data_IF_618966049805
#
_entry.id   IF_618966049805
#
_cell.length_a   1.000
_cell.length_b   1.000
_cell.length_c   1.000
_cell.angle_alpha   90.00
_cell.angle_beta   90.00
_cell.angle_gamma   90.00
#
_symmetry.space_group_name_H-M   'P 1'
#
loop_
_entity.id
_entity.type
_entity.pdbx_description
1 polymer ?
#
# COMPACT_ATOMS: atom_id res chain seq x y z
N UNK A 1 62.54 -13.23 -31.43
CA UNK A 1 63.71 -12.64 -30.35
C UNK A 1 62.70 -12.20 -29.27
N UNK A 2 62.55 -12.56 -28.07
CA UNK A 2 63.09 -12.78 -27.15
C UNK A 2 64.03 -11.48 -26.36
N UNK A 3 63.64 -10.95 -25.09
CA UNK A 3 63.72 -12.42 -23.73
C UNK A 3 62.89 -11.44 -22.90
N UNK A 4 61.71 -12.14 -21.80
CA UNK A 4 62.27 -12.89 -20.63
C UNK A 4 63.33 -12.11 -19.53
N UNK A 5 62.64 -12.16 -18.41
CA UNK A 5 62.92 -12.42 -17.33
C UNK A 5 61.88 -12.94 -16.25
N UNK A 6 62.34 -13.89 -15.28
CA UNK A 6 61.51 -14.20 -14.72
C UNK A 6 62.13 -14.37 -13.31
N UNK A 7 61.65 -13.78 -12.16
CA UNK A 7 61.84 -14.12 -10.84
C UNK A 7 61.12 -14.77 -10.36
N UNK A 8 61.11 -15.89 -9.02
CA UNK A 8 60.29 -16.77 -8.58
C UNK A 8 61.30 -17.03 -7.08
N UNK A 9 60.17 -17.82 -6.35
CA UNK A 9 60.52 -18.74 -5.61
C UNK A 9 60.67 -18.10 -4.07
N UNK A 10 59.54 -18.15 -3.21
CA UNK A 10 58.91 -19.09 -2.09
C UNK A 10 60.53 -20.22 -1.45
N UNK A 11 59.71 -20.42 -0.40
CA UNK A 11 59.13 -20.23 1.39
C UNK A 11 60.26 -20.86 2.04
N UNK A 12 60.11 -20.63 3.18
CA UNK A 12 60.47 -21.46 4.31
C UNK A 12 58.93 -22.05 5.37
N UNK A 13 59.79 -22.89 6.00
CA UNK A 13 58.36 -24.14 6.30
C UNK A 13 58.96 -23.97 8.08
N UNK A 14 58.14 -24.73 8.58
CA UNK A 14 58.21 -25.57 10.27
C UNK A 14 59.05 -24.96 11.41
N UNK A 15 59.01 -25.16 12.36
CA UNK A 15 58.12 -26.10 13.74
C UNK A 15 58.15 -25.74 15.38
N UNK A 16 57.96 -26.03 16.24
CA UNK A 16 57.27 -27.30 16.58
C UNK A 16 56.75 -27.16 17.72
N UNK A 17 55.37 -28.13 18.01
CA UNK A 17 55.07 -28.48 19.82
C UNK A 17 55.49 -27.67 20.97
N UNK A 18 54.62 -27.57 21.84
CA UNK A 18 54.46 -28.60 22.93
C UNK A 18 53.00 -28.63 23.48
N UNK A 19 52.72 -29.18 24.83
CA UNK A 19 51.51 -29.83 25.41
C UNK A 19 51.39 -29.85 26.61
N UNK A 20 50.07 -29.96 27.43
CA UNK A 20 49.87 -30.33 28.40
C UNK A 20 49.99 -29.33 29.54
N UNK A 21 49.01 -28.84 30.96
CA UNK A 21 47.97 -29.98 31.47
C UNK A 21 46.76 -29.98 31.40
N UNK A 22 45.74 -31.06 32.15
CA UNK A 22 44.42 -30.41 32.99
C UNK A 22 44.65 -30.60 34.28
N UNK A 23 44.01 -29.80 35.04
CA UNK A 23 43.63 -30.54 36.42
C UNK A 23 41.83 -29.89 36.72
N UNK A 24 41.30 -31.34 37.27
CA UNK A 24 39.60 -31.04 37.68
C UNK A 24 39.17 -30.43 39.19
N UNK A 25 37.94 -31.10 39.20
CA UNK A 25 37.66 -30.87 40.82
C UNK A 25 37.51 -29.43 41.48
N UNK A 26 36.32 -29.32 42.07
CA UNK A 26 35.26 -30.24 42.53
C UNK A 26 33.75 -29.32 42.83
N UNK A 27 32.67 -30.35 42.96
CA UNK A 27 31.45 -29.66 43.38
C UNK A 27 30.67 -29.54 44.86
N UNK A 28 30.10 -28.94 45.24
CA UNK A 28 29.37 -29.08 46.30
C UNK A 28 28.05 -27.90 46.85
N UNK A 29 26.74 -28.42 46.32
CA UNK A 29 25.45 -28.60 46.66
C UNK A 29 25.62 -27.84 48.32
N UNK A 30 23.99 -26.96 47.85
CA UNK A 30 22.93 -26.69 48.81
C UNK A 30 22.24 -25.90 48.33
N UNK A 31 20.94 -26.21 48.80
CA UNK A 31 19.37 -25.71 48.21
C UNK A 31 19.09 -24.55 49.16
N UNK A 32 18.47 -23.60 48.55
CA UNK A 32 17.42 -22.30 49.46
C UNK A 32 15.87 -22.78 48.82
N UNK A 33 15.27 -22.85 49.39
CA UNK A 33 14.46 -22.55 49.00
C UNK A 33 13.81 -21.22 49.73
N UNK A 34 12.98 -20.39 49.14
CA UNK A 34 12.33 -19.22 49.63
C UNK A 34 10.51 -19.16 49.67
N UNK A 35 10.06 -18.69 50.22
CA UNK A 35 8.70 -18.65 49.83
C UNK A 35 8.35 -17.19 49.54
N UNK A 36 7.40 -17.20 48.09
CA UNK A 36 6.67 -15.67 47.89
C UNK A 36 5.65 -16.26 47.59
N UNK A 37 4.35 -15.81 47.98
CA UNK A 37 3.30 -15.69 48.07
C UNK A 37 2.29 -15.60 46.64
N UNK A 38 2.14 -16.87 45.70
CA UNK A 38 1.22 -16.36 44.43
C UNK A 38 -0.10 -15.80 44.63
N UNK A 39 -0.25 -14.43 44.57
CA UNK A 39 -1.13 -13.95 44.63
C UNK A 39 -1.83 -14.22 43.20
N UNK A 40 -3.00 -15.05 43.44
CA UNK A 40 -4.21 -15.84 42.35
C UNK A 40 -4.80 -14.69 42.29
N UNK A 41 -4.61 -13.62 41.59
CA UNK A 41 -5.72 -12.69 41.05
C UNK A 41 -6.38 -13.34 39.96
N UNK A 42 -8.26 -14.56 40.88
CA UNK A 42 -9.04 -14.79 39.76
C UNK A 42 -9.61 -12.95 39.18
N UNK A 43 -9.48 -13.63 37.92
CA UNK A 43 -10.05 -12.47 36.94
C UNK A 43 -11.12 -13.14 36.36
N UNK A 44 -12.37 -13.64 36.58
CA UNK A 44 -13.49 -14.18 36.05
C UNK A 44 -13.58 -13.65 35.39
N UNK A 45 -13.15 -14.02 33.62
CA UNK A 45 -13.85 -13.11 32.62
C UNK A 45 -15.51 -13.55 32.56
N UNK A 46 -16.18 -12.50 32.48
CA UNK A 46 -17.68 -12.69 32.06
C UNK A 46 -17.80 -13.20 30.72
N UNK A 47 -18.25 -14.22 30.21
CA UNK A 47 -18.27 -14.73 28.80
C UNK A 47 -19.50 -14.04 28.11
N UNK A 48 -19.09 -12.96 27.37
CA UNK A 48 -20.32 -11.91 26.27
C UNK A 48 -20.98 -12.92 25.33
N UNK A 49 -21.59 -13.51 26.02
CA UNK A 49 -22.54 -14.00 25.10
C UNK A 49 -23.34 -13.65 23.78
N UNK A 50 -22.71 -13.20 22.79
CA UNK A 50 -23.30 -12.50 21.84
C UNK A 50 -24.71 -13.46 21.53
N UNK A 51 -25.84 -13.33 22.07
CA UNK A 51 -27.45 -13.76 21.46
C UNK A 51 -27.03 -13.14 20.09
N UNK A 52 -27.18 -13.63 18.96
CA UNK A 52 -27.61 -13.41 17.81
C UNK A 52 -29.02 -13.13 17.87
N UNK A 53 -29.62 -12.53 17.32
CA UNK A 53 -31.36 -12.30 16.91
C UNK A 53 -31.64 -13.16 15.81
N UNK A 54 -31.90 -14.21 16.47
CA UNK A 54 -32.69 -15.38 15.62
C UNK A 54 -33.84 -14.88 15.02
N UNK A 55 -33.86 -14.28 14.12
CA UNK A 55 -34.81 -14.11 12.94
C UNK A 55 -35.11 -14.98 12.41
N UNK A 56 -36.63 -15.68 12.44
CA UNK A 56 -37.11 -16.81 11.75
C UNK A 56 -37.16 -17.40 10.35
N UNK A 57 -36.76 -18.47 9.78
CA UNK A 57 -37.36 -18.70 8.69
C UNK A 57 -37.41 -17.48 7.25
N UNK A 58 -35.98 -17.50 6.91
CA UNK A 58 -36.20 -17.67 5.51
C UNK A 58 -35.93 -18.87 5.05
N UNK A 59 -36.87 -20.06 4.26
CA UNK A 59 -36.44 -21.10 3.32
C UNK A 59 -35.47 -21.06 2.21
N UNK A 60 -34.46 -21.65 2.42
CA UNK A 60 -33.52 -21.81 1.74
C UNK A 60 -34.34 -21.82 0.05
N UNK A 61 -34.80 -20.70 -0.34
CA UNK A 61 -35.51 -20.40 -2.25
C UNK A 61 -34.05 -20.74 -2.72
N UNK A 62 -33.90 -21.26 -3.77
CA UNK A 62 -32.72 -20.70 -5.16
C UNK A 62 -32.99 -19.91 -5.77
N UNK A 63 -32.27 -18.45 -5.00
CA UNK A 63 -32.73 -17.29 -5.72
C UNK A 63 -32.32 -17.32 -7.01
N UNK A 64 -33.06 -17.36 -8.24
CA UNK A 64 -32.33 -17.37 -9.36
C UNK A 64 -31.78 -15.97 -9.66
N UNK A 65 -30.52 -16.37 -10.31
CA UNK A 65 -29.67 -15.45 -10.79
C UNK A 65 -30.56 -14.49 -11.46
N UNK A 66 -30.74 -12.94 -11.14
CA UNK A 66 -31.10 -11.87 -12.18
C UNK A 66 -29.87 -12.06 -13.38
N UNK A 67 -30.67 -12.51 -14.34
CA UNK A 67 -30.29 -12.33 -15.46
C UNK A 67 -29.54 -11.40 -15.91
N UNK A 68 -28.37 -11.18 -15.98
CA UNK A 68 -27.76 -9.73 -16.51
C UNK A 68 -28.33 -9.89 -17.82
N UNK A 69 -28.38 -8.93 -18.32
CA UNK A 69 -29.07 -8.34 -19.94
C UNK A 69 -28.14 -8.75 -20.93
N UNK A 70 -27.85 -9.21 -21.70
CA UNK A 70 -27.63 -9.17 -23.07
C UNK A 70 -26.96 -8.29 -24.32
N UNK A 71 -25.78 -8.38 -24.19
CA UNK A 71 -25.23 -7.50 -24.95
C UNK A 71 -25.79 -7.06 -26.06
N UNK A 72 -26.37 -7.61 -26.89
CA UNK A 72 -27.48 -7.17 -27.49
C UNK A 72 -28.90 -6.49 -27.55
N UNK A 73 -28.97 -6.69 -26.11
CA UNK A 73 -30.45 -6.22 -25.85
C UNK A 73 -29.77 -4.60 -25.00
N UNK A 74 -28.84 -3.84 -24.75
CA UNK A 74 -28.38 -3.05 -23.70
C UNK A 74 -28.21 -1.86 -25.12
N UNK A 75 -27.74 -0.70 -24.66
CA UNK A 75 -28.33 0.61 -25.78
C UNK A 75 -26.62 0.85 -24.97
N UNK A 76 -25.88 1.18 -25.78
CA UNK A 76 -24.44 2.34 -25.68
C UNK A 76 -24.63 3.64 -25.05
N UNK A 77 -24.44 3.77 -23.85
CA UNK A 77 -23.88 4.70 -22.92
C UNK A 77 -22.42 5.71 -23.41
N UNK A 78 -22.70 6.85 -24.03
CA UNK A 78 -21.45 7.54 -24.55
C UNK A 78 -20.24 7.95 -23.37
N UNK A 79 -18.85 7.43 -23.24
CA UNK A 79 -18.26 7.82 -22.65
C UNK A 79 -18.17 9.38 -22.62
N UNK A 80 -18.03 10.16 -21.38
CA UNK A 80 -17.98 12.01 -21.46
C UNK A 80 -16.43 11.97 -22.08
N UNK A 81 -16.15 13.13 -22.07
CA UNK A 81 -14.46 13.46 -22.45
C UNK A 81 -14.16 14.46 -21.51
N UNK A 82 -15.03 14.70 -20.55
CA UNK A 82 -14.47 15.45 -18.97
C UNK A 82 -15.09 14.16 -17.81
N UNK A 83 -14.42 14.73 -16.72
CA UNK A 83 -14.60 13.98 -15.70
C UNK A 83 -15.37 14.49 -14.69
N UNK A 84 -15.77 16.14 -14.72
CA UNK A 84 -16.68 17.14 -14.42
C UNK A 84 -18.10 17.06 -14.60
N UNK A 85 -18.37 16.35 -15.93
CA UNK A 85 -19.83 16.25 -16.78
C UNK A 85 -19.90 15.12 -16.35
N UNK A 86 -20.98 14.46 -16.05
CA UNK A 86 -21.42 13.58 -15.59
C UNK A 86 -21.10 12.71 -14.47
N UNK A 87 -22.26 12.48 -13.08
CA UNK A 87 -22.39 11.37 -12.08
C UNK A 87 -22.85 10.69 -12.77
N UNK A 88 -24.02 11.07 -13.47
CA UNK A 88 -25.53 10.25 -13.86
C UNK A 88 -25.78 9.23 -14.62
N UNK A 89 -24.74 9.51 -15.62
CA UNK A 89 -25.18 8.55 -17.01
C UNK A 89 -24.31 6.81 -16.29
N UNK A 90 -23.71 7.18 -15.98
CA UNK A 90 -22.72 5.64 -15.92
C UNK A 90 -22.96 4.86 -14.20
N UNK A 91 -23.45 3.98 -14.19
CA UNK A 91 -23.87 3.22 -12.75
C UNK A 91 -22.53 3.47 -12.09
N UNK A 92 -22.56 3.53 -10.63
CA UNK A 92 -21.35 3.11 -10.04
C UNK A 92 -21.69 1.98 -9.12
N UNK A 93 -22.73 1.70 -9.57
CA UNK A 93 -22.83 -0.24 -9.20
C UNK A 93 -21.72 -0.98 -9.57
N UNK A 94 -21.74 -2.25 -8.78
CA UNK A 94 -21.22 -3.54 -9.61
C UNK A 94 -21.85 -4.02 -11.04
N UNK A 95 -20.54 -4.46 -11.69
CA UNK A 95 -21.27 -5.33 -12.66
C UNK A 95 -20.20 -6.00 -14.01
N UNK A 96 -20.85 -5.89 -15.04
CA UNK A 96 -19.91 -6.25 -16.30
C UNK A 96 -20.37 -5.09 -17.31
N UNK A 97 -19.13 -4.97 -18.26
CA UNK A 97 -18.78 -3.63 -19.26
C UNK A 97 -18.41 -3.97 -20.06
N UNK A 98 -18.46 -3.32 -21.27
CA UNK A 98 -18.01 -3.98 -22.58
C UNK A 98 -17.54 -2.42 -23.25
N UNK A 99 -16.30 -2.25 -23.48
CA UNK A 99 -16.35 -0.60 -24.38
C UNK A 99 -15.89 -0.88 -25.65
N UNK A 100 -16.13 0.15 -26.16
CA UNK A 100 -16.46 -0.05 -27.86
C UNK A 100 -15.65 1.46 -28.26
N UNK A 101 -14.94 1.28 -29.69
CA UNK A 101 -13.95 2.32 -30.19
C UNK A 101 -15.38 2.96 -31.18
N UNK A 102 -14.56 4.39 -31.52
CA UNK A 102 -15.02 5.04 -32.50
C UNK A 102 -15.75 4.40 -33.87
N UNK A 103 -15.50 3.18 -33.89
CA UNK A 103 -15.93 2.50 -34.96
C UNK A 103 -17.10 1.55 -34.58
N UNK A 104 -17.71 1.58 -33.06
CA UNK A 104 -18.34 0.28 -32.53
C UNK A 104 -18.18 -0.96 -32.46
N UNK A 105 -17.09 -1.24 -32.45
CA UNK A 105 -16.02 -2.38 -32.22
C UNK A 105 -15.93 -2.58 -30.95
N UNK A 106 -16.09 -4.29 -30.40
CA UNK A 106 -15.57 -4.13 -29.03
C UNK A 106 -14.25 -4.32 -28.57
N UNK A 107 -13.56 -3.03 -27.90
CA UNK A 107 -11.83 -3.23 -27.82
C UNK A 107 -11.76 -4.25 -26.52
N UNK A 108 -12.48 -4.08 -25.62
CA UNK A 108 -12.87 -4.59 -24.14
C UNK A 108 -13.59 -5.32 -23.43
N UNK A 109 -14.02 -6.23 -22.70
CA UNK A 109 -14.84 -6.77 -21.88
C UNK A 109 -14.63 -6.94 -20.28
N UNK A 110 -14.88 -6.14 -19.34
CA UNK A 110 -14.14 -6.09 -17.85
C UNK A 110 -15.18 -6.19 -16.70
N UNK A 111 -15.10 -6.81 -15.63
CA UNK A 111 -16.12 -7.17 -14.93
C UNK A 111 -15.16 -5.84 -13.31
N UNK A 112 -16.15 -4.71 -12.72
CA UNK A 112 -15.83 -4.19 -11.64
C UNK A 112 -16.70 -4.30 -10.43
N UNK A 113 -16.40 -3.62 -9.73
CA UNK A 113 -17.07 -2.87 -8.60
C UNK A 113 -17.30 -2.16 -8.12
N UNK A 114 -17.46 -1.12 -9.30
CA UNK A 114 -17.35 0.36 -9.33
C UNK A 114 -17.53 0.22 -11.50
N UNK A 115 -18.76 0.55 -12.04
CA UNK A 115 -18.61 0.76 -13.22
C UNK A 115 -18.02 1.86 -14.01
N UNK A 116 -18.74 2.82 -13.50
CA UNK A 116 -18.01 4.27 -13.75
C UNK A 116 -16.85 4.59 -13.50
N UNK A 117 -15.99 3.91 -12.47
CA UNK A 117 -14.75 4.07 -11.79
C UNK A 117 -13.44 3.23 -12.88
N UNK A 118 -13.62 2.29 -13.29
CA UNK A 118 -13.26 1.48 -14.63
C UNK A 118 -13.32 2.06 -15.55
N UNK A 119 -14.55 2.37 -16.20
CA UNK A 119 -14.60 3.02 -17.63
C UNK A 119 -13.75 4.32 -17.18
N UNK A 120 -13.88 5.37 -16.34
CA UNK A 120 -13.68 6.60 -16.39
C UNK A 120 -12.04 6.66 -16.24
N UNK A 121 -11.66 5.26 -15.73
CA UNK A 121 -10.03 4.82 -15.75
C UNK A 121 -9.33 5.02 -16.72
N UNK A 122 -9.88 3.89 -17.65
CA UNK A 122 -10.20 3.72 -19.04
C UNK A 122 -9.85 4.64 -19.80
N UNK A 123 -10.93 5.88 -20.32
CA UNK A 123 -10.91 6.33 -20.80
C UNK A 123 -9.76 7.67 -20.77
N UNK A 124 -8.91 8.10 -19.67
CA UNK A 124 -8.05 8.37 -19.26
C UNK A 124 -6.87 7.87 -19.54
N UNK A 125 -6.77 6.27 -19.75
CA UNK A 125 -5.43 5.54 -20.09
C UNK A 125 -5.46 5.56 -21.42
N UNK A 126 -6.53 5.05 -22.01
CA UNK A 126 -6.74 4.64 -23.71
C UNK A 126 -7.89 5.54 -24.31
N UNK A 127 -8.15 6.84 -24.39
CA UNK A 127 -9.00 7.78 -24.62
C UNK A 127 -9.88 6.88 -26.36
N UNK A 128 -8.86 6.76 -27.31
CA UNK A 128 -9.13 6.93 -28.62
C UNK A 128 -9.68 5.51 -28.76
N UNK A 129 -9.93 4.62 -27.24
CA UNK A 129 -10.75 3.18 -28.05
C UNK A 129 -11.82 3.34 -27.07
N UNK A 130 -12.11 3.98 -26.28
CA UNK A 130 -13.24 4.25 -25.53
C UNK A 130 -14.47 5.19 -25.58
N UNK A 131 -15.19 5.25 -26.42
CA UNK A 131 -15.91 5.65 -26.76
C UNK A 131 -17.50 5.74 -26.87
N UNK A 132 -17.92 5.04 -26.45
CA UNK A 132 -18.83 4.23 -26.04
C UNK A 132 -18.96 2.76 -25.20
N UNK A 133 -20.09 2.61 -24.14
CA UNK A 133 -19.78 1.44 -23.22
C UNK A 133 -21.05 0.90 -22.73
N UNK A 134 -21.21 -0.07 -22.83
CA UNK A 134 -22.53 -0.94 -22.32
C UNK A 134 -22.16 -1.82 -21.20
N UNK A 135 -22.99 -1.37 -20.29
CA UNK A 135 -23.23 -1.64 -18.74
C UNK A 135 -23.73 -2.57 -18.43
N UNK A 136 -23.63 -3.84 -17.84
CA UNK A 136 -24.64 -4.74 -16.87
C UNK A 136 -24.66 -4.64 -15.59
N UNK A 137 -25.26 -3.72 -14.87
CA UNK A 137 -25.38 -4.01 -13.44
C UNK A 137 -25.63 -5.25 -12.93
N UNK A 138 -24.97 -5.36 -11.74
CA UNK A 138 -25.29 -6.68 -11.41
C UNK A 138 -26.18 -6.48 -9.31
N UNK A 139 -27.33 -6.78 -9.28
CA UNK A 139 -27.54 -6.70 -8.28
C UNK A 139 -27.19 -7.04 -6.94
N UNK A 140 -26.66 -8.77 -7.04
CA UNK A 140 -26.06 -9.13 -6.00
C UNK A 140 -24.22 -9.53 -6.65
N UNK A 141 -23.24 -9.03 -6.57
CA UNK A 141 -22.39 -9.32 -7.14
C UNK A 141 -21.26 -10.27 -6.23
N UNK A 142 -21.31 -11.34 -6.90
CA UNK A 142 -20.54 -12.45 -6.02
C UNK A 142 -19.26 -12.29 -7.51
N UNK A 143 -18.22 -12.76 -6.70
CA UNK A 143 -17.01 -13.25 -7.46
C UNK A 143 -17.97 -14.55 -8.93
N UNK A 144 -18.90 -15.36 -8.87
CA UNK A 144 -19.44 -16.19 -9.66
C UNK A 144 -20.46 -15.89 -10.29
N UNK A 145 -21.11 -14.96 -9.70
CA UNK A 145 -22.28 -14.53 -10.80
C UNK A 145 -21.63 -13.24 -11.55
N UNK A 146 -20.41 -12.50 -11.13
CA UNK A 146 -19.42 -11.87 -12.25
C UNK A 146 -18.50 -12.24 -13.22
N UNK A 147 -18.32 -13.79 -12.90
CA UNK A 147 -17.59 -14.47 -13.76
C UNK A 147 -18.98 -15.02 -14.99
N UNK A 148 -19.72 -15.37 -14.64
CA UNK A 148 -20.83 -15.88 -15.36
C UNK A 148 -21.20 -14.41 -16.75
N UNK A 149 -21.62 -13.71 -15.75
CA UNK A 149 -22.17 -12.75 -16.58
C UNK A 149 -20.78 -12.18 -18.03
N UNK A 150 -19.62 -11.97 -17.28
CA UNK A 150 -18.21 -11.45 -18.49
C UNK A 150 -18.52 -12.48 -19.54
N UNK A 151 -18.19 -14.05 -18.99
CA UNK A 151 -18.33 -15.23 -19.88
C UNK A 151 -19.37 -15.21 -20.71
N UNK A 152 -20.66 -15.01 -20.26
CA UNK A 152 -22.06 -14.82 -21.42
C UNK A 152 -21.64 -13.74 -22.69
N UNK A 153 -21.07 -12.33 -21.78
CA UNK A 153 -20.84 -11.16 -22.82
C UNK A 153 -19.79 -11.59 -24.11
N UNK A 154 -18.80 -12.63 -23.66
CA UNK A 154 -17.85 -12.95 -24.06
C UNK A 154 -17.84 -14.13 -25.11
N UNK A 155 -19.13 -14.74 -25.08
CA UNK A 155 -19.20 -15.63 -25.40
C UNK A 155 -20.26 -15.17 -26.81
N UNK A 156 -21.06 -14.22 -26.78
CA UNK A 156 -21.97 -13.70 -27.39
C UNK A 156 -20.78 -13.06 -28.14
N UNK A 157 -19.89 -12.34 -27.92
CA UNK A 157 -19.13 -11.34 -29.11
C UNK A 157 -18.19 -12.34 -30.15
N UNK A 158 -17.62 -13.67 -29.62
CA UNK A 158 -17.39 -14.72 -29.85
C UNK A 158 -18.15 -15.37 -31.11
N UNK A 159 -19.33 -15.66 -30.63
CA UNK A 159 -20.26 -16.13 -31.59
C UNK A 159 -20.37 -14.75 -32.46
N UNK A 160 -20.72 -14.08 -32.28
CA UNK A 160 -20.98 -12.62 -33.62
C UNK A 160 -19.57 -11.98 -34.15
N UNK A 161 -18.14 -12.56 -34.20
CA UNK A 161 -17.14 -11.80 -34.66
C UNK A 161 -16.21 -12.95 -34.92
N UNK A 162 -16.36 -14.00 -34.33
CA UNK A 162 -15.28 -15.00 -34.44
C UNK A 162 -13.92 -14.79 -33.50
N UNK A 163 -13.62 -13.89 -32.99
CA UNK A 163 -12.70 -13.00 -32.35
C UNK A 163 -12.96 -12.60 -30.94
N UNK A 164 -11.34 -12.60 -30.20
CA UNK A 164 -11.50 -12.45 -28.72
C UNK A 164 -11.45 -10.45 -28.87
N UNK A 165 -11.70 -9.67 -28.23
CA UNK A 165 -11.79 -8.37 -27.99
C UNK A 165 -10.20 -8.21 -27.78
N UNK A 166 -9.44 -7.77 -28.44
CA UNK A 166 -8.07 -7.25 -28.15
C UNK A 166 -7.63 -6.68 -27.08
N UNK A 167 -8.20 -6.07 -26.40
CA UNK A 167 -7.87 -6.02 -24.68
C UNK A 167 -7.64 -6.91 -24.00
N UNK A 168 -8.69 -8.31 -24.46
CA UNK A 168 -9.11 -9.41 -23.75
C UNK A 168 -7.83 -10.72 -23.72
N UNK A 169 -7.39 -10.34 -25.26
CA UNK A 169 -5.76 -11.07 -25.22
C UNK A 169 -4.85 -11.25 -24.56
N UNK A 170 -3.98 -12.80 -23.93
CA UNK A 170 -2.92 -13.09 -23.35
C UNK A 170 -2.00 -12.29 -23.34
N UNK A 171 -1.92 -10.72 -23.01
CA UNK A 171 -0.67 -10.16 -23.05
C UNK A 171 -1.14 -9.08 -23.47
N UNK A 172 -2.22 -8.71 -23.49
CA UNK A 172 -2.40 -7.02 -23.48
C UNK A 172 -2.83 -6.54 -22.21
N UNK A 173 -1.64 -6.19 -21.54
CA UNK A 173 -2.40 -5.69 -20.16
C UNK A 173 -2.45 -4.07 -20.41
N UNK A 174 -2.99 -3.79 -21.27
CA UNK A 174 -3.38 -2.21 -21.56
C UNK A 174 -4.50 -1.51 -20.68
N UNK A 175 -5.35 -2.24 -20.55
CA UNK A 175 -6.79 -2.08 -19.85
C UNK A 175 -6.98 -2.56 -18.27
N UNK A 176 -5.99 -3.77 -18.05
CA UNK A 176 -5.71 -4.02 -16.31
C UNK A 176 -4.67 -3.78 -15.84
N UNK A 177 -3.55 -2.77 -16.62
CA UNK A 177 -2.23 -2.48 -15.97
C UNK A 177 -3.01 -1.27 -15.88
N UNK A 178 -3.22 -1.34 -14.65
CA UNK A 178 -3.18 0.49 -13.88
C UNK A 178 -2.25 1.11 -14.27
N UNK A 179 -1.56 2.61 -15.42
CA UNK A 179 -0.64 3.09 -15.21
C UNK A 179 -0.02 3.78 -14.18
N UNK A 180 1.02 3.42 -14.00
CA UNK A 180 2.21 2.99 -12.88
C UNK A 180 2.08 4.29 -12.07
N UNK A 181 1.35 4.18 -11.03
CA UNK A 181 0.93 5.23 -9.71
C UNK A 181 2.34 6.64 -10.08
N UNK A 182 1.52 7.53 -10.36
CA UNK A 182 2.76 8.85 -10.22
C UNK A 182 3.97 8.44 -9.33
N UNK A 183 4.95 8.66 -9.81
CA UNK A 183 6.02 8.25 -9.16
C UNK A 183 6.01 8.90 -7.66
N UNK A 184 5.85 8.32 -6.44
CA UNK A 184 6.18 8.67 -4.97
C UNK A 184 7.36 9.22 -5.15
N UNK A 185 7.83 10.21 -4.42
CA UNK A 185 8.87 10.31 -4.06
C UNK A 185 9.59 9.20 -2.97
N UNK A 186 11.10 9.47 -3.27
CA UNK A 186 11.44 8.35 -2.33
C UNK A 186 11.62 8.72 -0.93
N UNK A 187 11.58 7.90 0.25
CA UNK A 187 11.73 8.48 1.50
C UNK A 187 13.32 8.73 1.43
N UNK A 188 13.55 10.01 2.65
CA UNK A 188 15.01 10.81 2.80
C UNK A 188 15.69 9.67 3.56
N UNK A 189 17.06 9.32 3.13
CA UNK A 189 17.49 8.91 4.51
C UNK A 189 18.66 10.29 4.76
N UNK A 190 18.63 10.18 5.84
CA UNK A 190 19.71 10.94 6.79
C UNK A 190 20.91 11.12 7.14
N UNK A 191 21.06 9.12 7.11
CA UNK A 191 22.62 9.14 7.41
C UNK A 191 23.11 8.30 5.99
N UNK A 192 24.65 8.33 5.93
CA UNK A 192 24.86 7.80 4.63
C UNK A 192 25.19 5.73 5.03
N UNK A 193 24.52 5.80 6.12
CA UNK A 193 24.99 3.85 6.46
C UNK A 193 25.04 4.12 7.86
N UNK A 194 24.67 3.32 8.99
CA UNK A 194 24.87 2.99 10.28
C UNK A 194 26.15 2.87 10.85
N UNK A 195 27.60 2.27 10.00
CA UNK A 195 28.71 1.75 10.12
C UNK A 195 29.58 3.25 9.65
N UNK A 196 28.76 4.48 8.80
CA UNK A 196 29.41 5.78 8.58
C UNK A 196 29.56 6.82 9.68
N UNK A 197 30.75 7.67 10.11
CA UNK A 197 30.78 8.78 11.15
C UNK A 197 30.08 9.88 10.26
N UNK A 198 28.89 10.30 10.71
CA UNK A 198 28.53 11.65 10.83
C UNK A 198 29.80 12.76 10.65
N UNK A 199 29.45 13.78 9.95
CA UNK A 199 30.35 14.86 10.22
C UNK A 199 29.13 15.97 11.23
N UNK A 200 28.26 15.51 10.93
CA UNK A 200 27.38 16.40 11.57
C UNK A 200 26.48 15.55 12.79
N UNK A 201 25.89 16.47 13.77
CA UNK A 201 24.60 15.81 14.73
C UNK A 201 23.92 15.71 13.91
N UNK A 202 23.08 14.54 14.50
CA UNK A 202 21.78 13.94 13.47
C UNK A 202 20.49 15.31 14.20
N UNK A 203 20.83 15.51 14.58
CA UNK A 203 19.63 16.74 15.52
C UNK A 203 20.02 17.78 14.15
N UNK A 204 21.24 18.26 13.73
CA UNK A 204 21.25 19.15 13.02
C UNK A 204 20.79 18.94 11.54
N UNK A 205 21.24 17.63 10.89
CA UNK A 205 20.25 16.99 10.30
C UNK A 205 19.09 16.96 10.01
N UNK A 206 18.08 16.82 10.84
CA UNK A 206 16.86 16.83 11.29
C UNK A 206 16.38 18.21 10.84
N UNK A 207 16.72 19.36 12.01
CA UNK A 207 16.37 21.09 11.88
C UNK A 207 16.85 21.05 10.41
N UNK A 208 18.03 21.30 9.62
CA UNK A 208 18.09 21.83 7.99
C UNK A 208 16.63 20.43 7.81
N UNK A 209 16.92 19.52 7.57
CA UNK A 209 15.68 18.75 6.83
C UNK A 209 14.01 19.40 7.13
N UNK A 210 13.65 19.92 8.45
CA UNK A 210 12.52 20.68 8.82
C UNK A 210 12.31 21.80 8.00
N UNK A 211 13.61 22.37 8.11
CA UNK A 211 13.50 23.76 7.32
C UNK A 211 13.52 24.05 5.96
N UNK A 212 14.09 23.16 5.17
CA UNK A 212 14.23 23.01 4.17
C UNK A 212 13.71 23.04 3.06
N UNK A 213 12.22 22.18 3.70
CA UNK A 213 11.20 21.77 3.32
C UNK A 213 10.33 21.82 3.99
N UNK A 214 9.01 22.19 2.67
CA UNK A 214 7.96 22.82 3.16
C UNK A 214 7.01 21.81 4.12
N UNK A 215 6.94 20.46 3.78
CA UNK A 215 6.38 19.60 4.93
C UNK A 215 7.47 18.60 4.80
N UNK A 216 7.23 17.91 5.91
CA UNK A 216 8.21 17.08 6.22
C UNK A 216 7.36 15.96 6.92
N UNK A 217 6.84 14.37 6.79
CA UNK A 217 6.30 13.24 7.65
C UNK A 217 7.28 12.61 8.15
N UNK A 218 7.68 12.49 9.35
CA UNK A 218 8.60 11.37 9.97
C UNK A 218 7.67 10.08 10.54
N UNK A 219 7.43 9.32 9.88
CA UNK A 219 6.61 8.16 9.62
C UNK A 219 6.94 6.68 9.82
N UNK A 220 6.71 5.91 10.28
CA UNK A 220 7.16 3.93 10.20
C UNK A 220 7.13 3.23 9.21
N UNK A 221 7.81 3.07 8.16
CA UNK A 221 8.07 2.44 7.08
C UNK A 221 8.21 3.28 6.46
N UNK A 222 7.58 2.99 5.09
CA UNK A 222 8.04 4.20 3.56
C UNK A 222 6.16 5.00 3.30
N UNK A 223 6.33 5.69 2.32
CA UNK A 223 5.09 6.29 2.13
C UNK A 223 4.56 5.09 1.49
N UNK A 224 5.09 4.24 0.44
CA UNK A 224 5.29 3.12 -0.50
C UNK A 224 4.38 1.88 0.35
N UNK A 225 4.88 1.42 1.82
CA UNK A 225 4.88 0.56 2.34
C UNK A 225 4.53 1.13 3.74
N UNK A 226 3.92 1.87 4.33
CA UNK A 226 3.87 2.27 5.79
C UNK A 226 3.43 1.19 6.56
N UNK A 227 4.14 0.97 7.59
CA UNK A 227 4.46 -0.11 8.63
C UNK A 227 3.16 0.12 9.81
N UNK A 228 2.76 1.37 10.05
CA UNK A 228 1.53 1.86 11.18
C UNK A 228 0.46 1.83 10.37
N UNK A 229 -0.97 1.84 11.06
CA UNK A 229 -1.82 2.52 10.73
C UNK A 229 -1.97 3.83 10.87
N UNK A 230 -1.32 4.34 11.96
CA UNK A 230 -1.31 5.75 12.08
C UNK A 230 -0.41 6.58 11.05
N UNK A 231 0.78 5.81 10.77
CA UNK A 231 1.55 6.16 9.62
C UNK A 231 0.74 6.29 8.66
N UNK A 232 -0.08 5.28 7.72
CA UNK A 232 -1.00 4.87 6.34
C UNK A 232 -2.59 5.94 6.61
N UNK A 233 -2.79 6.28 7.58
CA UNK A 233 -3.60 7.21 7.89
C UNK A 233 -2.88 9.18 7.26
N UNK A 234 -1.97 9.08 8.14
CA UNK A 234 -1.45 10.61 7.60
C UNK A 234 -0.57 10.72 5.82
N UNK A 235 -0.43 9.64 5.53
CA UNK A 235 0.16 8.78 4.16
C UNK A 235 -1.23 9.87 3.02
N UNK A 236 -2.18 9.07 3.30
CA UNK A 236 -3.51 8.99 3.15
C UNK A 236 -3.95 10.47 3.36
N UNK A 237 -4.01 10.90 3.87
CA UNK A 237 -3.98 12.65 4.15
C UNK A 237 -3.72 13.55 3.49
N UNK A 238 -1.98 13.46 3.37
CA UNK A 238 -1.69 14.59 3.14
C UNK A 238 -1.86 14.27 1.37
N UNK A 239 -1.98 12.37 1.28
CA UNK A 239 -2.24 12.58 -0.56
C UNK A 239 -3.62 12.83 -0.68
N UNK A 240 -4.22 12.89 0.24
CA UNK A 240 -6.07 13.79 -0.36
C UNK A 240 -6.02 15.22 -1.03
N UNK A 241 -4.86 15.46 0.17
CA UNK A 241 -4.95 17.43 -0.21
C UNK A 241 -3.75 17.91 -1.15
N UNK A 242 -3.55 16.46 -2.37
CA UNK A 242 -2.73 16.96 -3.19
C UNK A 242 -1.60 17.61 -2.64
N UNK A 243 -0.65 17.62 -1.85
CA UNK A 243 0.54 18.17 -1.22
C UNK A 243 1.91 17.40 -1.73
N UNK A 244 3.25 17.97 -1.99
CA UNK A 244 4.18 17.87 -1.81
C UNK A 244 4.92 18.23 -0.32
N UNK A 245 5.19 16.54 -0.26
CA UNK A 245 5.53 16.43 0.92
C UNK A 245 7.08 15.68 1.13
N UNK A 246 8.08 15.97 2.49
CA UNK A 246 8.91 14.97 2.26
C UNK A 246 8.77 13.68 3.09
N UNK A 247 8.90 12.41 3.32
CA UNK A 247 9.24 11.19 3.95
C UNK A 247 9.85 10.79 4.34
N UNK A 248 10.36 10.68 5.79
CA UNK A 248 11.52 9.81 6.15
C UNK A 248 10.71 8.80 7.07
N UNK A 249 11.35 7.61 6.73
CA UNK A 249 11.30 6.18 7.70
C UNK A 249 12.28 6.38 9.20
N UNK A 250 11.32 6.17 10.39
CA UNK A 250 11.81 6.28 11.89
C UNK A 250 12.32 4.77 12.17
N UNK A 251 12.04 4.11 11.06
CA UNK A 251 12.38 2.29 11.49
C UNK A 251 13.89 1.95 10.46
N UNK A 252 13.97 2.98 9.38
CA UNK A 252 15.31 2.51 8.76
C UNK A 252 16.54 2.46 9.65
N UNK A 253 17.11 1.50 10.38
CA UNK A 253 18.43 1.14 11.48
C UNK A 253 19.32 1.16 10.23
N UNK A 254 19.59 1.32 8.88
CA UNK A 254 20.83 1.31 8.10
C UNK A 254 20.92 2.87 7.89
N UNK A 255 20.31 3.63 7.15
CA UNK A 255 20.22 5.01 6.85
C UNK A 255 19.06 5.83 7.65
N UNK A 256 19.06 5.77 8.78
CA UNK A 256 17.96 6.34 9.74
C UNK A 256 18.48 6.46 11.12
N UNK A 257 19.69 5.32 11.75
CA UNK A 257 20.50 5.01 12.92
C UNK A 257 20.26 6.06 13.81
N UNK A 258 19.03 5.77 14.78
CA UNK A 258 19.23 6.51 16.29
C UNK A 258 18.00 7.39 15.86
N UNK A 259 17.50 8.10 14.63
CA UNK A 259 16.63 9.39 14.52
C UNK A 259 15.36 9.05 15.45
N UNK A 260 15.26 7.80 15.94
CA UNK A 260 14.11 7.72 16.09
C UNK A 260 13.78 8.44 17.64
N UNK A 261 15.11 8.81 18.12
CA UNK A 261 15.28 8.57 19.82
C UNK A 261 15.41 10.15 19.83
N UNK A 262 16.51 10.70 19.16
CA UNK A 262 16.90 11.69 18.82
C UNK A 262 16.03 12.97 18.63
N UNK A 263 14.70 12.39 17.63
CA UNK A 263 13.87 13.46 16.98
C UNK A 263 12.79 13.19 18.16
N UNK A 264 12.50 12.50 18.74
CA UNK A 264 11.74 12.87 20.20
C UNK A 264 12.00 13.64 21.48
N UNK A 265 13.37 14.13 20.97
CA UNK A 265 13.91 14.74 22.18
C UNK A 265 14.00 16.32 21.30
N UNK A 266 14.34 16.20 20.05
CA UNK A 266 13.97 17.58 18.85
C UNK A 266 13.14 18.24 18.71
N UNK A 267 11.87 17.84 19.22
CA UNK A 267 10.61 17.65 18.89
C UNK A 267 10.01 17.65 20.01
N UNK A 268 10.32 17.10 21.25
CA UNK A 268 10.03 16.90 22.67
C UNK A 268 8.46 16.66 22.46
N UNK A 269 8.30 15.29 21.42
CA UNK A 269 7.07 14.38 21.22
C UNK A 269 7.16 13.23 21.49
N UNK A 270 6.71 12.41 22.04
CA UNK A 270 6.86 10.96 22.22
C UNK A 270 6.38 10.16 20.97
N UNK A 271 5.42 10.10 20.56
CA UNK A 271 4.88 9.51 19.40
C UNK A 271 5.37 9.45 18.05
N UNK A 272 4.98 8.49 17.32
CA UNK A 272 4.98 8.74 15.34
C UNK A 272 3.98 8.18 14.94
N UNK A 273 3.31 8.37 13.98
CA UNK A 273 4.34 10.12 13.07
C UNK A 273 4.04 10.92 13.85
N UNK A 274 5.22 11.78 13.12
CA UNK A 274 5.36 13.35 13.33
C UNK A 274 5.40 14.31 12.13
N UNK A 275 4.40 15.36 12.06
CA UNK A 275 4.37 16.12 11.06
C UNK A 275 4.94 17.45 11.24
N UNK A 276 5.88 17.87 10.72
CA UNK A 276 6.50 19.28 10.31
C UNK A 276 6.05 20.19 9.30
N UNK A 277 5.55 21.19 9.08
CA UNK A 277 5.57 22.28 7.96
C UNK A 277 6.27 23.36 8.54
N UNK A 278 7.29 24.09 7.52
CA UNK A 278 7.64 25.27 7.60
C UNK A 278 8.91 25.10 9.18
N UNK A 279 9.72 23.60 9.16
CA UNK A 279 10.18 24.27 10.72
C UNK A 279 9.55 23.56 11.65
N UNK A 280 8.69 23.90 11.87
CA UNK A 280 7.31 23.74 12.98
C UNK A 280 7.01 22.40 12.99
N UNK A 281 6.28 21.78 14.48
CA UNK A 281 5.74 20.84 14.63
C UNK A 281 4.41 21.18 14.72
N UNK A 282 3.59 20.26 13.73
CA UNK A 282 2.17 20.38 13.76
C UNK A 282 1.81 19.34 14.54
N UNK A 283 2.27 18.21 15.13
CA UNK A 283 1.89 17.16 15.44
C UNK A 283 1.72 15.61 15.52
N UNK A 284 1.00 14.82 15.87
CA UNK A 284 0.97 13.60 15.28
C UNK A 284 -0.26 13.09 14.45
N UNK A 285 -0.52 11.54 14.88
CA UNK A 285 -1.89 11.21 13.92
C UNK A 285 -3.01 11.94 13.87
N UNK A 286 -2.96 12.20 15.02
CA UNK A 286 -4.50 12.97 15.81
C UNK A 286 -4.98 13.87 15.35
N UNK A 287 -4.01 15.24 15.90
CA UNK A 287 -4.34 16.18 15.49
C UNK A 287 -4.24 16.39 14.10
N UNK A 288 -3.25 15.40 13.19
CA UNK A 288 -3.82 15.40 11.83
C UNK A 288 -4.96 15.40 11.22
N UNK A 289 -5.85 14.30 11.79
CA UNK A 289 -7.05 14.01 11.29
C UNK A 289 -7.58 14.88 11.95
N UNK A 290 -8.05 15.62 13.35
CA UNK A 290 -8.72 16.83 13.60
C UNK A 290 -8.69 18.17 12.46
N UNK A 291 -7.26 18.27 12.12
CA UNK A 291 -6.88 19.47 11.30
C UNK A 291 -7.70 19.41 10.18
N UNK A 292 -7.48 17.94 9.66
CA UNK A 292 -8.61 17.67 8.49
C UNK A 292 -9.73 17.78 8.18
N UNK A 293 -10.49 16.88 9.43
CA UNK A 293 -12.08 17.13 9.16
C UNK A 293 -12.53 18.64 9.68
N UNK A 294 -11.49 18.97 10.61
CA UNK A 294 -12.50 20.93 10.29
C UNK A 294 -11.70 21.50 9.42
N UNK A 295 -10.85 21.39 8.44
CA UNK A 295 -10.68 22.04 7.10
C UNK A 295 -9.53 22.77 7.35
N UNK A 296 -8.92 22.85 8.77
CA UNK A 296 -8.21 24.04 9.10
C UNK A 296 -6.30 23.14 8.45
N UNK A 297 -6.76 22.23 7.83
CA UNK A 297 -5.03 21.49 7.37
C UNK A 297 -4.98 22.09 5.99
N UNK A 298 -5.83 22.43 4.94
CA UNK A 298 -6.24 22.77 4.07
C UNK A 298 -5.44 24.60 3.48
N UNK A 299 -5.31 25.30 4.94
CA UNK A 299 -5.19 26.62 4.70
C UNK A 299 -3.28 26.36 5.77
N UNK A 300 -2.97 25.59 6.22
CA UNK A 300 -1.88 25.04 6.65
C UNK A 300 -0.84 24.84 5.47
N UNK A 301 -1.48 23.92 4.74
CA UNK A 301 -0.65 23.40 3.62
C UNK A 301 -0.54 24.61 2.58
N UNK A 302 -1.24 24.57 1.81
CA UNK A 302 -1.46 26.13 1.05
C UNK A 302 -0.21 27.33 1.24
N UNK A 303 -0.55 27.87 2.15
CA UNK A 303 0.66 29.14 2.89
C UNK A 303 2.09 28.56 2.42
#
# INVERSE_FOLDING_TARGET
MAAATLINLLPIQASSSSSSTCTNYSSRITPYVSFYPQVSRSTTFPSLSFKLPTNSNRLSAFTIVSAVKKLSELDPLTVPSKPDEFSDELPSESGVYAVYDNNNEIQFIGVSRSIAASVLSHRKSVPELCSSVKVGVVDEPDRTTLTEAWKSWMEEHIAATGKIPPGNESGNGIWVNRAPAPRKKPDIRLTPGRNVQLTVPLEELIDRLVKENKVVAFIKGSRSAPLCGFSQKVVGILESHGVDYESVDVLDEEHNFGLRETLKKYSNWPTFPQIFVKGELVGGCDILVSMHEQGELASLLKK
#
